data_IF_804160629520
#
_entry.id   IF_804160629520
#
_cell.length_a   1.000
_cell.length_b   1.000
_cell.length_c   1.000
_cell.angle_alpha   90.00
_cell.angle_beta   90.00
_cell.angle_gamma   90.00
#
_symmetry.space_group_name_H-M   'P 1'
#
loop_
_entity.id
_entity.type
_entity.pdbx_description
1 polymer ?
#
# COMPACT_ATOMS: atom_id res chain seq x y z
N UNK A 1 15.51 13.89 -9.41
CA UNK A 1 13.83 14.00 -9.83
C UNK A 1 13.07 14.57 -8.85
N UNK A 2 12.26 15.30 -9.15
CA UNK A 2 11.16 16.16 -8.14
C UNK A 2 10.41 15.06 -7.76
N UNK A 3 9.13 15.43 -6.57
CA UNK A 3 8.34 14.36 -6.46
C UNK A 3 7.00 14.27 -7.90
N UNK A 4 7.07 15.67 -8.59
CA UNK A 4 5.79 15.46 -9.80
C UNK A 4 6.59 14.07 -10.58
N UNK A 5 7.95 13.93 -11.07
CA UNK A 5 8.54 13.47 -11.96
C UNK A 5 8.11 11.64 -11.01
N UNK A 6 8.57 11.40 -9.75
CA UNK A 6 8.92 10.39 -9.07
C UNK A 6 7.45 9.79 -9.57
N UNK A 7 6.35 10.49 -9.01
CA UNK A 7 5.21 10.04 -9.31
C UNK A 7 4.44 9.69 -10.63
N UNK A 8 4.94 10.10 -11.50
CA UNK A 8 4.59 10.13 -12.88
C UNK A 8 5.45 8.66 -13.26
N UNK A 9 6.48 8.15 -12.49
CA UNK A 9 7.07 6.91 -13.03
C UNK A 9 6.43 6.04 -12.07
N UNK A 10 5.87 6.22 -11.29
CA UNK A 10 5.15 5.13 -10.30
C UNK A 10 4.04 4.69 -10.85
N UNK A 11 3.11 5.80 -11.37
CA UNK A 11 1.80 6.01 -12.25
C UNK A 11 2.00 5.09 -13.95
N UNK A 12 3.01 5.31 -14.74
CA UNK A 12 3.49 4.57 -15.60
C UNK A 12 3.52 3.24 -14.90
N UNK A 13 4.62 2.91 -14.16
CA UNK A 13 4.16 1.36 -13.71
C UNK A 13 3.35 0.55 -13.46
N UNK A 14 2.42 1.57 -12.74
CA UNK A 14 1.17 0.86 -12.44
C UNK A 14 0.18 0.84 -13.56
N UNK A 15 0.25 1.28 -14.61
CA UNK A 15 -0.33 1.57 -16.14
C UNK A 15 -0.15 0.17 -17.03
N UNK A 16 1.45 0.26 -16.87
CA UNK A 16 2.09 -1.10 -17.33
C UNK A 16 1.30 -2.36 -16.84
N UNK A 17 1.09 -2.33 -15.67
CA UNK A 17 0.26 -3.33 -14.94
C UNK A 17 -1.59 -3.88 -15.62
N UNK A 18 -1.65 -2.47 -15.98
CA UNK A 18 -3.36 -2.66 -16.08
C UNK A 18 -4.33 -1.79 -15.67
N UNK A 19 -3.16 -0.95 -14.55
CA UNK A 19 -3.94 -0.11 -13.08
C UNK A 19 -4.32 1.03 -13.62
N UNK A 20 -5.72 1.57 -13.42
CA UNK A 20 -5.81 3.11 -12.99
C UNK A 20 -5.28 3.65 -11.97
N UNK A 21 -4.89 5.32 -12.46
CA UNK A 21 -4.89 5.92 -10.78
C UNK A 21 -5.58 6.99 -10.83
N UNK A 22 -6.73 7.08 -9.85
CA UNK A 22 -7.56 7.95 -9.54
C UNK A 22 -7.10 8.76 -8.67
N UNK A 23 -6.81 10.60 -8.94
CA UNK A 23 -6.83 11.05 -7.40
C UNK A 23 -8.32 12.01 -7.23
N UNK A 24 -8.42 11.80 -6.08
CA UNK A 24 -9.65 12.38 -5.45
C UNK A 24 -9.86 12.84 -4.21
N UNK A 25 -10.07 14.21 -4.13
CA UNK A 25 -9.89 14.94 -2.90
C UNK A 25 -10.59 14.15 -1.53
N UNK A 26 -11.63 13.40 -2.10
CA UNK A 26 -12.34 12.60 -0.19
C UNK A 26 -12.22 11.37 -0.86
N UNK A 27 -11.49 10.78 -1.32
CA UNK A 27 -10.39 8.89 -2.05
C UNK A 27 -10.46 8.50 -0.74
N UNK A 28 -10.44 7.07 -0.33
CA UNK A 28 -9.72 6.64 0.63
C UNK A 28 -8.47 5.86 -0.09
N UNK A 29 -7.07 5.78 0.22
CA UNK A 29 -6.45 5.47 -0.09
C UNK A 29 -6.20 4.01 -0.47
N UNK A 30 -6.37 2.96 -1.74
CA UNK A 30 -6.66 1.94 -1.67
C UNK A 30 -6.32 1.59 -3.27
N UNK A 31 -6.31 0.15 -3.80
CA UNK A 31 -6.67 -0.90 -4.31
C UNK A 31 -7.71 -1.38 -4.61
N UNK A 32 -8.27 -1.26 -5.60
CA UNK A 32 -9.39 -1.93 -6.18
C UNK A 32 -8.96 -2.98 -7.35
N UNK A 33 -8.53 -4.35 -6.59
CA UNK A 33 -8.21 -5.44 -7.76
C UNK A 33 -9.18 -5.81 -8.86
N UNK A 34 -10.36 -5.61 -8.71
CA UNK A 34 -11.48 -5.84 -9.48
C UNK A 34 -11.66 -5.02 -10.67
N UNK A 35 -11.58 -3.70 -10.57
CA UNK A 35 -11.84 -2.78 -11.09
C UNK A 35 -10.43 -2.54 -11.95
N UNK A 36 -8.88 -2.57 -11.30
CA UNK A 36 -7.98 -2.55 -11.37
C UNK A 36 -7.72 -0.76 -11.26
N UNK A 37 -8.18 -0.17 -9.86
CA UNK A 37 -8.03 1.13 -10.10
C UNK A 37 -7.36 1.21 -8.35
N UNK A 38 -6.57 2.06 -8.29
CA UNK A 38 -5.38 2.55 -7.56
C UNK A 38 -5.94 4.17 -6.84
N UNK A 39 -6.70 4.36 -5.65
CA UNK A 39 -7.24 5.80 -5.62
C UNK A 39 -6.23 6.17 -4.58
N UNK A 40 -5.91 7.44 -4.51
CA UNK A 40 -5.28 8.12 -4.21
C UNK A 40 -5.79 10.17 -3.52
N UNK A 41 -5.22 9.75 -2.38
CA UNK A 41 -5.87 11.09 -1.67
C UNK A 41 -4.91 12.31 -2.23
N UNK A 42 -5.79 13.56 -3.23
CA UNK A 42 -5.02 14.51 -4.47
C UNK A 42 -4.51 15.44 -3.09
N UNK A 43 -5.10 15.96 -1.54
CA UNK A 43 -5.50 16.94 -0.96
C UNK A 43 -3.67 16.91 0.00
N UNK A 44 -3.27 15.75 0.07
CA UNK A 44 -2.14 15.45 0.34
C UNK A 44 -0.88 15.83 0.00
N UNK A 45 0.40 16.32 0.25
CA UNK A 45 1.33 16.31 -0.63
C UNK A 45 1.77 15.54 -1.49
N UNK A 46 2.98 15.85 -2.52
CA UNK A 46 2.95 15.26 -3.58
C UNK A 46 4.51 14.35 -2.69
N UNK A 47 4.79 14.54 -1.96
CA UNK A 47 5.67 13.19 -1.47
C UNK A 47 4.83 12.38 -0.72
N UNK A 48 3.56 12.96 0.49
CA UNK A 48 3.15 11.77 0.93
C UNK A 48 2.13 11.27 -0.28
N UNK A 49 1.73 11.48 -1.27
CA UNK A 49 0.94 11.13 -2.37
C UNK A 49 2.13 9.56 -3.23
N UNK A 50 3.51 9.94 -3.38
CA UNK A 50 4.34 9.59 -4.02
C UNK A 50 4.50 8.01 -2.45
N UNK A 51 4.43 8.17 -1.80
CA UNK A 51 4.71 7.16 -0.20
C UNK A 51 3.22 5.67 -0.29
N UNK A 52 2.27 6.70 -0.46
CA UNK A 52 0.80 6.32 -0.58
C UNK A 52 0.64 5.50 -1.70
N UNK A 53 1.12 5.64 -2.84
CA UNK A 53 1.30 5.39 -4.08
C UNK A 53 2.58 3.46 -4.26
N UNK A 54 3.49 4.43 -4.07
CA UNK A 54 4.75 3.30 -3.35
C UNK A 54 4.02 2.12 -2.50
N UNK A 55 2.99 2.46 -1.29
CA UNK A 55 2.64 1.26 -0.91
C UNK A 55 1.48 0.83 -1.24
N UNK A 56 0.46 1.56 -2.06
CA UNK A 56 -0.69 0.62 -3.05
C UNK A 56 0.14 -0.25 -3.93
N UNK A 57 1.15 0.16 -4.81
CA UNK A 57 2.04 -0.58 -5.54
C UNK A 57 2.49 -1.56 -5.05
N UNK A 58 2.69 -1.65 -3.80
CA UNK A 58 3.14 -2.68 -2.52
C UNK A 58 2.05 -3.96 -2.59
N UNK A 59 0.85 -3.36 -2.39
CA UNK A 59 -0.13 -4.34 -1.86
C UNK A 59 -0.51 -5.02 -4.10
N UNK A 60 -0.52 -4.47 -5.08
CA UNK A 60 -0.55 -4.83 -6.38
C UNK A 60 0.91 -6.12 -6.37
N UNK A 61 2.05 -5.92 -5.99
CA UNK A 61 3.20 -6.55 -6.04
C UNK A 61 3.21 -7.67 -5.10
N UNK A 62 2.17 -7.67 -4.10
CA UNK A 62 1.44 -8.77 -2.99
C UNK A 62 0.68 -9.78 -3.74
N UNK A 63 0.17 -8.97 -4.34
CA UNK A 63 -1.16 -10.04 -5.23
C UNK A 63 -0.42 -11.01 -6.27
N UNK A 64 0.95 -10.55 -7.19
CA UNK A 64 1.30 -11.06 -8.14
C UNK A 64 2.11 -12.22 -8.20
N UNK A 65 3.01 -12.01 -6.59
CA UNK A 65 4.10 -12.70 -6.40
C UNK A 65 4.19 -13.09 -4.82
N UNK A 66 3.67 -14.91 -5.26
CA UNK A 66 4.70 -15.64 -3.78
C UNK A 66 3.96 -15.62 -2.56
N UNK A 67 3.31 -17.38 -2.57
CA UNK A 67 3.26 -18.12 -1.42
C UNK A 67 3.08 -17.64 -0.02
N UNK A 68 3.75 -16.62 0.53
CA UNK A 68 2.78 -16.26 1.47
C UNK A 68 1.66 -15.36 1.93
N UNK A 69 1.32 -15.08 0.39
CA UNK A 69 -0.43 -14.35 0.14
C UNK A 69 -1.09 -15.51 -0.31
N UNK A 70 -0.43 -16.43 -0.54
CA UNK A 70 -1.59 -17.82 -1.46
C UNK A 70 -2.25 -18.30 0.36
N UNK A 71 -1.38 -18.75 1.61
CA UNK A 71 -1.85 -18.58 2.72
C UNK A 71 -2.83 -17.35 3.30
N UNK A 72 -2.58 -15.91 3.12
CA UNK A 72 -3.42 -15.07 3.39
C UNK A 72 -4.79 -14.98 2.95
N UNK A 73 -4.34 -14.86 1.56
CA UNK A 73 -5.97 -14.66 0.77
C UNK A 73 -6.73 -15.63 1.07
N UNK A 74 -6.59 -17.11 0.92
CA UNK A 74 -7.09 -18.18 1.72
C UNK A 74 -7.43 -17.73 2.70
N UNK A 75 -6.88 -17.94 3.98
CA UNK A 75 -6.92 -16.96 5.21
C UNK A 75 -8.01 -16.20 5.18
N UNK A 76 -7.79 -14.51 4.71
CA UNK A 76 -9.16 -13.48 4.57
C UNK A 76 -10.09 -14.40 4.13
N UNK A 77 -10.28 -15.06 3.10
CA UNK A 77 -11.33 -15.57 2.45
C UNK A 77 -12.22 -17.14 3.69
N UNK A 78 -11.33 -17.30 4.21
CA UNK A 78 -11.95 -18.60 5.05
C UNK A 78 -12.94 -17.94 6.45
N UNK A 79 -11.79 -16.86 6.88
CA UNK A 79 -11.92 -15.92 8.14
C UNK A 79 -12.99 -14.49 8.41
N UNK A 80 -13.84 -14.49 8.95
CA UNK A 80 -14.14 -13.34 9.33
C UNK A 80 -13.79 -11.71 9.70
N UNK A 81 -13.74 -10.87 9.18
CA UNK A 81 -13.19 -9.76 9.74
C UNK A 81 -12.49 -9.75 10.83
N UNK A 82 -13.72 -9.90 11.81
CA UNK A 82 -13.29 -9.88 13.27
C UNK A 82 -12.48 -10.69 14.13
N UNK A 83 -12.27 -11.59 13.37
CA UNK A 83 -11.52 -12.70 13.85
C UNK A 83 -10.08 -12.46 14.24
N UNK A 84 -9.33 -12.39 14.96
CA UNK A 84 -7.31 -12.44 15.56
C UNK A 84 -7.08 -12.73 14.44
N UNK A 85 -7.13 -13.49 13.75
CA UNK A 85 -6.45 -14.50 12.43
C UNK A 85 -6.80 -13.56 11.35
N UNK A 86 -7.81 -13.09 11.22
CA UNK A 86 -7.93 -12.36 9.85
C UNK A 86 -7.31 -10.92 10.41
N UNK A 87 -7.69 -10.63 11.24
CA UNK A 87 -6.89 -8.99 11.87
C UNK A 87 -5.03 -9.25 11.91
N UNK A 88 -4.50 -10.36 12.29
CA UNK A 88 -3.24 -10.72 12.34
C UNK A 88 -2.79 -10.39 10.82
N UNK A 89 -2.98 -11.43 10.20
CA UNK A 89 -3.04 -11.53 8.35
C UNK A 89 -2.96 -10.06 7.68
N UNK A 90 -3.85 -9.59 7.64
CA UNK A 90 -3.90 -8.07 7.28
C UNK A 90 -2.86 -7.40 7.85
N UNK A 91 -2.24 -7.24 9.32
CA UNK A 91 -1.21 -6.04 10.06
C UNK A 91 -0.09 -6.99 8.70
N UNK A 92 0.09 -8.37 8.72
CA UNK A 92 1.24 -8.69 7.52
C UNK A 92 1.20 -8.58 6.08
N UNK A 93 -0.06 -8.66 5.73
CA UNK A 93 0.17 -7.73 4.12
C UNK A 93 0.58 -6.61 4.50
N UNK A 94 0.16 -5.75 5.07
CA UNK A 94 0.37 -4.36 5.51
C UNK A 94 2.24 -4.24 5.34
N UNK A 95 2.65 -4.48 6.00
CA UNK A 95 3.77 -4.69 6.26
C UNK A 95 4.59 -5.19 5.06
N UNK A 96 4.05 -6.11 4.54
CA UNK A 96 5.13 -6.69 3.46
C UNK A 96 4.82 -5.65 1.66
N UNK A 97 3.55 -5.19 2.36
CA UNK A 97 3.13 -3.99 1.09
C UNK A 97 3.94 -2.86 1.07
N UNK A 98 4.30 -2.34 2.63
CA UNK A 98 5.30 -1.26 2.41
C UNK A 98 6.55 -1.57 2.48
N UNK A 99 7.56 -2.75 2.94
CA UNK A 99 8.53 -3.55 2.26
C UNK A 99 8.66 -3.71 0.41
N UNK A 100 7.75 -3.82 -0.27
CA UNK A 100 7.12 -4.46 -1.32
C UNK A 100 7.86 -2.76 -2.58
N UNK A 101 6.56 -1.84 -1.95
CA UNK A 101 6.85 -0.67 -2.13
C UNK A 101 8.32 0.28 -2.26
N UNK A 102 8.90 -0.30 -1.31
CA UNK A 102 9.85 0.62 -1.22
C UNK A 102 11.10 -0.55 -1.96
N UNK A 103 11.20 -1.60 -2.37
CA UNK A 103 12.17 -2.46 -3.14
C UNK A 103 11.67 -1.81 -4.39
N UNK A 104 10.33 -1.48 -5.00
CA UNK A 104 9.79 -0.95 -6.51
C UNK A 104 10.19 0.52 -6.25
N UNK A 105 10.38 1.17 -5.43
CA UNK A 105 11.08 2.72 -5.44
C UNK A 105 11.97 2.24 -5.75
N UNK A 106 13.36 1.67 -5.40
CA UNK A 106 14.57 1.21 -6.04
C UNK A 106 14.54 0.69 -7.34
N UNK A 107 14.03 0.30 -7.58
CA UNK A 107 14.15 -0.24 -8.82
C UNK A 107 13.82 0.29 -10.10
N UNK A 108 12.63 1.01 -9.78
CA UNK A 108 12.16 2.13 -10.77
C UNK A 108 13.47 3.74 -10.76
N UNK A 109 14.39 3.65 -9.58
CA UNK A 109 15.50 4.89 -8.96
C UNK A 109 14.58 5.99 -8.73
N UNK A 110 13.10 5.79 -8.04
CA UNK A 110 12.48 7.02 -7.64
C UNK A 110 12.85 6.85 -6.08
N UNK A 111 13.27 8.44 -5.88
CA UNK A 111 14.33 9.11 -4.55
C UNK A 111 13.26 8.72 -3.26
N UNK A 112 13.35 8.29 -2.54
CA UNK A 112 12.84 8.20 -1.00
C UNK A 112 13.71 8.61 0.12
N UNK A 113 13.19 9.57 0.89
CA UNK A 113 13.71 9.68 2.33
C UNK A 113 13.56 8.93 2.90
N UNK A 114 14.09 7.83 3.17
CA UNK A 114 14.19 6.59 4.38
C UNK A 114 13.84 6.86 5.87
N UNK A 115 14.48 8.27 6.01
CA UNK A 115 13.74 8.81 7.36
C UNK A 115 11.99 8.89 7.92
N UNK A 116 11.73 9.75 6.18
CA UNK A 116 10.51 10.15 6.36
C UNK A 116 9.35 8.86 6.43
N UNK A 117 10.09 8.04 5.20
CA UNK A 117 9.53 6.57 4.76
C UNK A 117 9.07 5.57 6.03
N UNK A 118 10.32 5.56 6.92
CA UNK A 118 10.33 4.79 7.96
C UNK A 118 9.47 5.51 8.98
N UNK A 119 9.13 6.48 9.49
CA UNK A 119 7.94 7.19 9.91
C UNK A 119 6.65 7.10 9.44
N UNK A 120 6.27 6.76 8.48
CA UNK A 120 4.84 6.84 7.52
C UNK A 120 4.35 5.21 7.87
N UNK A 121 5.44 4.40 7.89
CA UNK A 121 5.39 3.30 7.49
C UNK A 121 5.14 2.84 9.22
N UNK A 122 5.74 3.40 10.11
CA UNK A 122 5.50 2.98 11.98
C UNK A 122 3.92 3.50 12.06
N UNK A 123 3.91 5.26 11.69
CA UNK A 123 2.78 5.77 11.44
C UNK A 123 1.28 4.66 11.64
N UNK A 124 1.21 4.03 9.84
CA UNK A 124 0.51 2.98 9.53
C UNK A 124 0.09 1.69 9.97
N UNK A 125 1.23 1.09 10.27
CA UNK A 125 1.29 -0.57 11.01
C UNK A 125 0.89 0.25 12.58
N UNK A 126 1.41 1.01 13.39
CA UNK A 126 0.41 0.99 14.44
C UNK A 126 -0.90 1.19 14.56
N UNK A 127 -1.32 2.25 13.35
CA UNK A 127 -2.89 2.44 13.32
C UNK A 127 -3.27 1.09 13.60
N UNK A 128 -2.92 0.17 12.41
CA UNK A 128 -3.29 -1.38 11.82
C UNK A 128 -3.31 -2.26 13.16
N UNK A 129 -1.74 -2.30 14.15
CA UNK A 129 -2.08 -3.24 15.32
C UNK A 129 -3.07 -2.65 15.97
N UNK A 130 -3.26 -1.22 16.38
CA UNK A 130 -4.24 -0.73 17.48
C UNK A 130 -5.73 -1.57 17.01
N UNK A 131 -6.26 -0.98 15.80
CA UNK A 131 -7.46 -1.83 15.60
C UNK A 131 -7.11 -3.36 15.19
N UNK A 132 -6.41 -3.94 15.14
CA UNK A 132 -6.41 -5.47 15.66
C UNK A 132 -6.43 -6.30 16.74
N UNK A 133 -6.24 -5.46 17.83
CA UNK A 133 -6.06 -5.16 19.46
C UNK A 133 -7.04 -4.70 19.93
N UNK A 134 -8.27 -4.44 19.10
CA UNK A 134 -9.64 -3.79 19.93
C UNK A 134 -9.07 -2.42 20.63
N UNK A 135 -7.80 -1.88 20.68
CA UNK A 135 -7.32 -0.95 21.62
C UNK A 135 -7.70 0.69 20.93
N UNK A 136 -9.40 0.29 21.66
CA UNK A 136 -10.31 1.82 21.65
C UNK A 136 -9.34 2.96 22.19
N UNK A 137 -8.93 4.23 21.75
CA UNK A 137 -8.97 5.61 22.26
C UNK A 137 -9.98 5.94 22.85
#
# INVERSE_FOLDING_TARGET
MTHEQALGTVIYWLQSKGYFVDFARDGDDSVDREAKIVSINSTRSLETQLYTLLHECGHVLVSESDNIVNGAEEVLGKYGEKTKIYKTFTVIEEVEAWKRGLKLAGRLHVPVDKKKWNRDVARAITSYMKWATDQQI
#
